data_IF_096236604977
#
_entry.id   IF_096236604977
#
_cell.length_a   1.000
_cell.length_b   1.000
_cell.length_c   1.000
_cell.angle_alpha   90.00
_cell.angle_beta   90.00
_cell.angle_gamma   90.00
#
_symmetry.space_group_name_H-M   'P 1'
#
loop_
_entity.id
_entity.type
_entity.pdbx_description
1 polymer ?
#
# COMPACT_ATOMS: atom_id res chain seq x y z
N UNK A 1 3.33 12.60 10.81
CA UNK A 1 2.64 11.14 10.21
C UNK A 1 1.34 12.43 9.33
N UNK A 2 0.86 13.12 8.71
CA UNK A 2 -0.08 13.77 8.55
C UNK A 2 -1.35 13.01 7.63
N UNK A 3 -0.66 12.44 6.78
CA UNK A 3 -1.13 11.23 5.87
C UNK A 3 -1.68 9.82 5.83
N UNK A 4 -0.89 9.85 7.12
CA UNK A 4 -0.53 8.13 7.66
C UNK A 4 -1.86 7.40 8.06
N UNK A 5 -1.87 6.17 7.11
CA UNK A 5 -3.24 5.05 7.48
C UNK A 5 -3.04 4.32 8.54
N UNK A 6 -3.74 3.65 9.56
CA UNK A 6 -3.25 2.90 10.40
C UNK A 6 -2.87 2.07 10.04
N UNK A 7 -3.71 1.59 8.70
CA UNK A 7 -3.35 -0.21 8.07
C UNK A 7 -1.92 0.02 6.99
N UNK A 8 -1.31 0.59 7.07
CA UNK A 8 -0.19 0.86 6.52
C UNK A 8 -0.01 1.61 5.80
N UNK A 9 0.99 1.28 4.49
CA UNK A 9 1.62 2.73 3.43
C UNK A 9 1.03 2.49 2.04
N UNK A 10 0.23 1.65 1.39
CA UNK A 10 -0.58 1.63 0.21
C UNK A 10 -1.51 2.95 0.56
N UNK A 11 -2.31 2.68 1.90
CA UNK A 11 -3.09 3.39 2.23
C UNK A 11 -2.61 4.73 2.31
N UNK A 12 -1.94 5.53 3.13
CA UNK A 12 -0.84 6.32 3.07
C UNK A 12 -0.95 6.87 2.11
N UNK A 13 -0.25 6.23 0.60
CA UNK A 13 0.08 6.78 -0.39
C UNK A 13 -1.44 7.04 -1.26
N UNK A 14 -2.49 6.72 -0.56
CA UNK A 14 -4.15 6.92 -1.50
C UNK A 14 -4.31 8.17 -0.89
N UNK A 15 -4.01 8.37 0.21
CA UNK A 15 -4.67 9.47 1.39
C UNK A 15 -3.44 10.88 0.83
N UNK A 16 -2.58 11.01 0.36
CA UNK A 16 -1.54 11.86 -0.09
C UNK A 16 -2.26 12.22 -1.51
N UNK A 17 -2.56 10.93 -2.29
CA UNK A 17 -3.10 11.42 -3.74
C UNK A 17 -4.56 12.29 -3.42
N UNK A 18 -5.08 11.83 -2.76
CA UNK A 18 -6.49 12.35 -2.38
C UNK A 18 -6.84 13.74 -2.20
N UNK A 19 -5.85 14.30 -1.39
CA UNK A 19 -5.72 15.05 -0.89
C UNK A 19 -4.80 16.15 -1.74
N UNK A 20 -3.91 15.84 -2.39
CA UNK A 20 -3.44 16.51 -3.25
C UNK A 20 -4.85 16.55 -4.70
N UNK A 21 -5.53 15.89 -4.98
CA UNK A 21 -6.50 16.60 -6.13
C UNK A 21 -7.68 17.38 -5.36
N UNK A 22 -7.86 17.19 -3.89
CA UNK A 22 -8.56 17.59 -3.44
C UNK A 22 -8.36 19.51 -3.69
N UNK A 23 -6.97 19.75 -2.81
CA UNK A 23 -6.51 20.72 -3.45
C UNK A 23 -5.89 21.35 -4.65
N UNK A 24 -6.90 21.16 -5.27
CA UNK A 24 -6.21 21.25 -6.49
C UNK A 24 -5.50 21.10 -7.27
N UNK A 25 -4.58 20.54 -7.09
CA UNK A 25 -3.07 20.38 -7.44
C UNK A 25 -1.72 21.07 -7.26
N UNK A 26 -2.08 21.83 -6.05
CA UNK A 26 -1.74 23.22 -5.56
C UNK A 26 -0.04 22.52 -5.07
N UNK A 27 0.48 23.28 -6.02
CA UNK A 27 2.65 23.16 -5.68
C UNK A 27 2.83 23.78 -4.50
N UNK A 28 2.15 25.10 -4.15
CA UNK A 28 2.69 25.36 -2.45
C UNK A 28 2.13 24.42 -1.44
N UNK A 29 0.76 24.09 -1.30
CA UNK A 29 0.01 22.70 -1.10
C UNK A 29 1.24 21.65 -0.68
N UNK A 30 1.70 21.48 -2.09
CA UNK A 30 2.81 20.38 -1.78
C UNK A 30 4.33 20.47 -0.78
N UNK A 31 4.56 21.68 -1.15
CA UNK A 31 5.65 22.50 -0.51
C UNK A 31 5.19 22.37 0.52
N UNK A 32 4.28 22.76 1.30
CA UNK A 32 3.97 23.00 2.95
C UNK A 32 3.60 21.34 3.31
N UNK A 33 3.29 20.35 2.77
CA UNK A 33 3.33 19.11 3.21
C UNK A 33 4.73 17.79 2.67
N UNK A 34 5.45 18.51 2.39
CA UNK A 34 6.77 17.90 2.23
C UNK A 34 6.60 16.90 1.03
N UNK A 35 5.72 16.74 0.17
CA UNK A 35 5.30 15.88 -1.34
C UNK A 35 6.15 16.41 -2.29
N UNK A 36 6.67 15.33 -3.24
CA UNK A 36 6.79 15.79 -4.32
C UNK A 36 5.74 15.96 -5.80
N UNK A 37 5.67 17.18 -5.83
CA UNK A 37 4.98 17.91 -6.80
C UNK A 37 5.08 16.70 -8.26
N UNK A 38 6.02 16.87 -8.97
CA UNK A 38 6.53 16.02 -9.70
C UNK A 38 5.67 13.93 -10.14
N UNK A 39 6.29 14.14 -8.46
CA UNK A 39 5.72 12.77 -8.37
C UNK A 39 4.28 12.30 -8.25
N UNK A 40 3.69 13.46 -7.69
CA UNK A 40 2.22 13.33 -8.04
C UNK A 40 1.47 13.56 -9.44
N UNK A 41 2.28 14.52 -10.10
CA UNK A 41 1.77 14.49 -11.45
C UNK A 41 1.90 13.71 -12.37
N UNK A 42 3.36 12.75 -12.29
CA UNK A 42 3.46 11.44 -12.93
C UNK A 42 2.60 10.53 -12.38
N UNK A 43 2.58 10.18 -10.93
CA UNK A 43 0.82 9.55 -10.86
C UNK A 43 -0.61 9.61 -10.94
N UNK A 44 -1.19 10.97 -11.25
CA UNK A 44 -1.46 11.48 -11.94
C UNK A 44 -1.90 10.98 -13.46
N UNK A 45 -1.06 11.57 -14.06
CA UNK A 45 -0.60 10.68 -15.92
C UNK A 45 -0.97 9.28 -15.76
N UNK A 46 -0.70 8.45 -14.43
CA UNK A 46 -0.45 7.24 -14.89
C UNK A 46 -2.07 6.83 -15.07
N UNK A 47 -2.56 7.27 -13.94
CA UNK A 47 -3.75 6.88 -13.56
C UNK A 47 -4.80 6.98 -14.86
N UNK A 48 -4.20 8.31 -15.28
CA UNK A 48 -5.32 8.96 -16.42
C UNK A 48 -5.39 7.90 -17.82
N UNK A 49 -4.26 7.48 -18.19
CA UNK A 49 -3.64 6.53 -18.81
C UNK A 49 -4.16 4.62 -18.14
N UNK A 50 -4.23 4.38 -17.29
CA UNK A 50 -4.95 2.94 -16.56
C UNK A 50 -6.65 3.74 -16.93
N UNK A 51 -6.78 4.53 -16.54
CA UNK A 51 -8.29 4.50 -16.57
C UNK A 51 -8.68 4.75 -18.13
N UNK A 52 -7.67 4.93 -19.29
CA UNK A 52 -8.65 5.36 -20.79
C UNK A 52 -8.32 2.89 -21.14
N UNK A 53 -7.37 2.99 -20.48
CA UNK A 53 -6.73 0.88 -20.94
C UNK A 53 -8.68 0.59 -20.27
N UNK A 54 -8.57 0.67 -18.89
CA UNK A 54 -10.03 0.17 -17.71
C UNK A 54 -10.99 0.27 -19.17
N UNK A 55 -11.43 1.90 -19.65
CA UNK A 55 -12.25 2.15 -20.34
C UNK A 55 -12.66 1.01 -21.95
N UNK A 56 -11.26 0.89 -22.48
CA UNK A 56 -11.51 0.01 -23.25
C UNK A 56 -11.72 -1.70 -23.73
N UNK A 57 -11.25 -2.45 -22.02
CA UNK A 57 -11.65 -3.36 -21.81
C UNK A 57 -12.99 -3.25 -20.83
N UNK A 58 -13.68 -2.15 -21.28
CA UNK A 58 -14.67 -2.25 -20.57
C UNK A 58 -14.99 -2.42 -19.56
N UNK A 59 -14.19 -2.26 -18.14
CA UNK A 59 -13.67 -2.24 -17.02
C UNK A 59 -13.98 -1.66 -16.31
N UNK A 60 -15.13 -1.43 -14.93
CA UNK A 60 -15.99 -0.46 -14.50
C UNK A 60 -15.01 -0.17 -13.25
N UNK A 61 -15.09 1.38 -13.43
CA UNK A 61 -14.61 2.01 -12.22
C UNK A 61 -15.04 2.13 -11.37
N UNK A 62 -15.57 1.17 -9.91
CA UNK A 62 -16.30 1.01 -8.79
C UNK A 62 -15.44 1.69 -7.59
N UNK A 63 -16.27 2.13 -6.94
CA UNK A 63 -15.66 2.80 -5.40
C UNK A 63 -16.83 2.16 -4.30
N UNK A 64 -16.07 1.34 -3.43
CA UNK A 64 -17.30 1.35 -2.56
C UNK A 64 -17.61 2.74 -1.83
N UNK A 65 -18.77 2.86 -1.08
CA UNK A 65 -19.10 4.03 -0.51
C UNK A 65 -18.07 4.30 1.37
N UNK A 66 -17.59 5.13 1.23
CA UNK A 66 -16.20 5.89 1.39
C UNK A 66 -16.84 5.89 3.05
N UNK A 67 -18.23 6.11 3.68
CA UNK A 67 -18.59 5.81 4.98
C UNK A 67 -18.80 4.40 5.19
N UNK A 68 -18.57 3.17 4.60
CA UNK A 68 -18.54 1.81 4.83
C UNK A 68 -17.47 1.46 5.23
N UNK A 69 -17.84 0.48 6.42
CA UNK A 69 -16.28 0.08 7.07
C UNK A 69 -15.92 -0.66 6.31
N UNK A 70 -16.41 -1.13 5.34
CA UNK A 70 -15.80 -2.21 3.96
C UNK A 70 -14.86 -1.20 3.08
N UNK A 71 -14.73 -0.19 2.97
CA UNK A 71 -14.08 0.52 2.08
C UNK A 71 -12.53 0.10 2.00
N UNK A 72 -11.97 0.86 3.05
CA UNK A 72 -10.57 0.16 3.24
C UNK A 72 -9.78 -1.38 3.05
N UNK A 73 -11.03 -2.33 3.89
CA UNK A 73 -11.22 -3.72 3.39
C UNK A 73 -10.74 -4.09 2.50
N UNK A 74 -11.85 -3.82 1.59
CA UNK A 74 -12.11 -3.99 -0.10
C UNK A 74 -10.63 -3.64 -1.14
N UNK A 75 -10.26 -2.56 -0.51
CA UNK A 75 -8.65 -1.82 -1.24
C UNK A 75 -7.68 -2.77 -0.63
N UNK A 76 -7.69 -3.08 0.82
CA UNK A 76 -6.43 -3.94 1.15
C UNK A 76 -6.83 -5.56 0.91
N UNK A 77 -8.02 -5.93 0.62
CA UNK A 77 -8.34 -7.58 -0.05
C UNK A 77 -8.15 -7.58 -1.56
N UNK A 78 -8.35 -6.24 -2.09
CA UNK A 78 -7.39 -6.09 -3.51
C UNK A 78 -6.03 -6.38 -3.62
N UNK A 79 -5.24 -5.46 -2.75
CA UNK A 79 -3.87 -5.25 -2.84
C UNK A 79 -3.87 -6.93 -2.68
N UNK A 80 -4.26 -7.45 -1.74
CA UNK A 80 -3.40 -9.60 -1.68
C UNK A 80 -3.91 -9.73 -2.75
N UNK A 81 -4.95 -9.62 -3.77
CA UNK A 81 -4.88 -10.54 -4.72
C UNK A 81 -4.00 -10.30 -5.95
N UNK A 82 -3.13 -9.01 -6.14
CA UNK A 82 -2.22 -9.12 -6.82
C UNK A 82 -0.75 -8.97 -6.60
N UNK A 83 -0.94 -9.34 -5.12
CA UNK A 83 0.65 -9.22 -4.04
C UNK A 83 0.75 -10.66 -3.24
N UNK A 84 -0.06 -11.57 -3.69
CA UNK A 84 -0.42 -12.76 -2.97
C UNK A 84 1.42 -13.43 -2.18
N UNK A 85 1.70 -12.80 -3.27
CA UNK A 85 3.57 -13.25 -3.55
C UNK A 85 4.36 -12.50 -2.69
N UNK A 86 3.69 -11.37 -1.83
CA UNK A 86 4.85 -10.76 -1.40
C UNK A 86 4.04 -10.46 0.11
N UNK A 87 4.35 -11.50 0.32
CA UNK A 87 3.73 -11.52 1.89
C UNK A 87 4.53 -12.01 2.99
N UNK A 88 4.68 -11.62 4.26
CA UNK A 88 5.42 -11.77 5.44
C UNK A 88 4.32 -11.85 6.62
N UNK A 89 4.99 -12.91 7.86
CA UNK A 89 4.60 -13.23 8.69
C UNK A 89 5.48 -12.43 10.13
N UNK A 90 4.43 -11.97 11.08
CA UNK A 90 5.88 -11.52 12.31
C UNK A 90 6.04 -13.36 13.16
N UNK A 91 6.97 -13.27 13.48
CA UNK A 91 7.27 -14.18 14.12
C UNK A 91 7.63 -13.91 15.67
N UNK A 92 7.79 -15.13 16.53
CA UNK A 92 7.34 -15.40 17.95
C UNK A 92 8.70 -13.62 18.24
N UNK A 93 10.16 -14.44 17.64
CA UNK A 93 11.03 -13.45 17.61
C UNK A 93 11.52 -12.06 17.55
N UNK A 94 10.11 -11.45 16.92
CA UNK A 94 10.02 -10.02 16.59
C UNK A 94 10.58 -10.10 15.24
N UNK A 95 10.94 -10.90 14.34
CA UNK A 95 11.30 -10.49 12.96
C UNK A 95 9.99 -10.54 12.21
N UNK A 96 10.23 -10.35 10.94
CA UNK A 96 9.10 -11.38 10.19
C UNK A 96 9.74 -12.32 8.87
N UNK A 97 9.60 -13.15 8.45
CA UNK A 97 9.76 -14.28 7.67
C UNK A 97 8.56 -14.03 6.39
N UNK A 98 9.38 -14.19 5.39
CA UNK A 98 8.42 -13.86 3.79
C UNK A 98 7.89 -15.50 3.54
N UNK A 99 6.89 -14.82 3.06
CA UNK A 99 5.95 -16.63 3.13
C UNK A 99 7.07 -17.55 1.57
N UNK A 100 6.66 -16.96 1.28
CA UNK A 100 7.34 -17.74 -0.49
C UNK A 100 8.66 -18.19 -0.73
N UNK A 101 9.80 -17.75 0.49
CA UNK A 101 10.78 -17.59 0.22
C UNK A 101 12.02 -17.58 1.43
N UNK A 102 11.24 -17.59 3.01
CA UNK A 102 11.58 -17.95 4.40
C UNK A 102 12.79 -16.68 4.71
N UNK A 103 12.64 -15.79 3.89
CA UNK A 103 13.49 -14.79 4.16
C UNK A 103 13.28 -13.99 5.02
N UNK A 104 13.99 -14.14 6.55
CA UNK A 104 14.12 -12.72 7.37
C UNK A 104 14.33 -11.58 6.87
N UNK A 105 13.27 -11.13 7.54
CA UNK A 105 13.00 -9.41 7.37
C UNK A 105 12.47 -8.35 8.24
N UNK A 106 12.64 -7.18 8.08
CA UNK A 106 12.45 -6.19 8.86
C UNK A 106 11.63 -5.36 8.13
N UNK A 107 10.70 -4.34 9.26
CA UNK A 107 9.82 -3.25 8.68
C UNK A 107 10.68 -2.26 8.05
N UNK A 108 10.55 -1.27 6.28
CA UNK A 108 11.71 -0.55 6.27
C UNK A 108 11.39 0.34 7.28
N UNK A 109 12.17 1.40 8.01
CA UNK A 109 11.64 2.20 9.03
C UNK A 109 11.37 3.76 8.18
N UNK A 110 11.15 3.50 6.87
CA UNK A 110 9.89 4.35 6.18
C UNK A 110 8.56 4.10 6.56
N UNK A 111 8.15 2.87 6.96
CA UNK A 111 7.11 2.94 7.21
C UNK A 111 6.00 3.42 8.06
N UNK A 112 4.76 3.54 8.07
CA UNK A 112 3.75 4.88 8.73
C UNK A 112 3.26 3.85 9.90
N UNK A 113 3.80 2.77 9.89
CA UNK A 113 2.81 1.31 10.92
C UNK A 113 3.97 1.84 12.43
N UNK A 114 3.14 1.90 13.43
CA UNK A 114 3.48 2.29 14.50
C UNK A 114 3.04 0.74 15.64
N UNK A 115 2.94 0.19 15.02
CA UNK A 115 2.55 -1.19 14.83
C UNK A 115 2.81 -2.31 14.92
N UNK A 116 3.27 -3.87 14.90
CA UNK A 116 3.79 -4.99 13.96
C UNK A 116 2.75 -5.98 13.91
N UNK A 117 1.85 -5.59 13.16
CA UNK A 117 0.72 -6.36 12.34
C UNK A 117 1.24 -7.77 12.39
N UNK A 118 0.69 -8.99 12.93
CA UNK A 118 0.95 -10.34 12.73
C UNK A 118 1.05 -11.10 11.08
N UNK A 119 0.20 -10.57 10.10
CA UNK A 119 0.64 -10.45 8.59
C UNK A 119 0.70 -9.51 7.98
N UNK A 120 1.48 -9.06 7.43
CA UNK A 120 1.97 -7.78 6.14
C UNK A 120 1.93 -8.29 4.57
N UNK A 121 1.48 -7.36 3.95
CA UNK A 121 1.50 -7.35 2.63
C UNK A 121 2.75 -6.53 2.38
N UNK A 122 4.03 -6.43 1.18
CA UNK A 122 5.00 -5.65 1.26
C UNK A 122 4.73 -4.81 -0.48
N UNK A 123 5.26 -4.43 -0.97
CA UNK A 123 5.20 -3.72 -2.22
C UNK A 123 6.90 -4.12 -2.80
N UNK A 124 8.01 -3.87 -2.03
CA UNK A 124 9.50 -4.05 -2.56
C UNK A 124 10.38 -4.65 -1.30
N UNK A 125 11.18 -5.55 -1.61
CA UNK A 125 11.84 -5.70 -0.81
C UNK A 125 13.77 -5.59 -1.51
N UNK A 126 14.23 -4.75 0.14
CA UNK A 126 15.46 -4.13 0.12
C UNK A 126 16.23 -4.99 0.79
N UNK A 127 17.63 -4.81 -0.37
CA UNK A 127 18.57 -5.66 0.05
C UNK A 127 19.53 -4.52 0.81
N UNK A 128 20.14 -5.48 1.90
CA UNK A 128 21.21 -4.01 2.76
C UNK A 128 21.97 -5.11 3.57
N UNK A 129 22.42 -4.59 4.46
CA UNK A 129 23.07 -5.52 5.49
C UNK A 129 22.10 -6.18 6.35
N UNK A 130 20.94 -5.38 6.36
CA UNK A 130 19.58 -6.09 6.85
C UNK A 130 18.61 -6.17 5.83
N UNK A 131 17.84 -7.35 5.69
CA UNK A 131 16.88 -7.55 4.55
C UNK A 131 15.42 -6.25 5.03
N UNK A 132 15.13 -5.91 4.44
CA UNK A 132 14.07 -4.68 4.58
C UNK A 132 12.59 -5.14 3.49
N UNK A 133 11.30 -4.76 4.06
CA UNK A 133 10.30 -4.53 2.95
C UNK A 133 9.68 -3.20 3.76
N UNK A 134 9.25 -2.88 2.05
CA UNK A 134 8.82 -1.69 2.00
C UNK A 134 7.73 -1.30 1.43
N UNK A 135 7.15 -0.04 1.74
CA UNK A 135 5.81 0.12 1.49
C UNK A 135 4.76 -1.04 2.04
N UNK A 136 4.53 -0.76 3.40
CA UNK A 136 3.81 -2.07 4.32
C UNK A 136 2.21 -1.98 4.59
N UNK A 137 1.66 -2.95 4.56
CA UNK A 137 0.28 -2.86 4.22
C UNK A 137 -0.35 -4.00 5.65
N UNK A 138 -1.00 -3.73 6.90
CA UNK A 138 -1.44 -4.67 7.48
C UNK A 138 -2.92 -5.90 6.76
N UNK A 139 -2.59 -6.87 6.77
CA UNK A 139 -3.65 -8.00 5.86
C UNK A 139 -4.22 -8.95 6.72
N UNK A 140 -5.29 -10.23 7.10
CA UNK A 140 -5.56 -10.77 7.30
C UNK A 140 -5.08 -11.89 6.62
N UNK A 141 -4.80 -13.32 7.54
CA UNK A 141 -4.18 -14.37 7.26
C UNK A 141 -5.37 -14.88 6.45
N UNK A 142 -6.66 -15.03 6.70
CA UNK A 142 -7.85 -15.27 5.73
C UNK A 142 -7.87 -15.06 4.71
N UNK A 143 -7.33 -13.86 4.01
CA UNK A 143 -7.45 -13.11 2.44
C UNK A 143 -6.07 -13.81 1.58
N UNK A 144 -5.39 -14.47 2.39
CA UNK A 144 -4.55 -14.75 1.66
C UNK A 144 -5.10 -16.08 0.56
N UNK A 145 -6.14 -16.34 0.74
CA UNK A 145 -6.48 -18.01 0.48
C UNK A 145 -5.20 -18.83 0.91
N UNK A 146 -6.28 -20.54 0.53
CA UNK A 146 -5.29 -21.44 0.39
C UNK A 146 -4.27 -21.84 -0.83
N UNK A 147 -3.59 -20.40 -1.34
CA UNK A 147 -2.81 -20.30 -2.13
C UNK A 147 -1.83 -21.34 -2.14
N UNK A 148 -1.72 -21.96 -2.09
CA UNK A 148 -0.75 -23.36 -2.11
C UNK A 148 0.73 -23.54 -1.37
N UNK A 149 0.30 -23.40 0.13
CA UNK A 149 1.47 -24.15 0.57
C UNK A 149 -0.11 -25.15 1.53
#
# INVERSE_FOLDING_TARGET
MRFAHIDGDHLTLLNVYHAFKQNMEDVQWCYDNFVNYRSLKSADNVRQQLSRIMDRFSLKRTSTDFNSRDYYMNIRKALVSGFFMQIAHLERTGHYMTIKDNQVVQLHPSTCLDHKPEWVLYNEFVLTTKNYIRTVTDIKRKWVGNSGY
#
